data_IF_259765466751
#
_entry.id   IF_259765466751
#
_cell.length_a   1.000
_cell.length_b   1.000
_cell.length_c   1.000
_cell.angle_alpha   90.00
_cell.angle_beta   90.00
_cell.angle_gamma   90.00
#
_symmetry.space_group_name_H-M   'P 1'
#
loop_
_entity.id
_entity.type
_entity.pdbx_description
1 polymer ?
#
# COMPACT_ATOMS: atom_id res chain seq x y z
N UNK A 1 -18.98 -40.39 -9.20
CA UNK A 1 -19.14 -39.06 -8.72
C UNK A 1 -18.33 -38.72 -7.63
N UNK A 2 -17.20 -37.91 -7.99
CA UNK A 2 -15.97 -37.59 -6.84
C UNK A 2 -16.91 -35.70 -6.10
N UNK A 3 -17.31 -35.61 -5.35
CA UNK A 3 -17.53 -34.37 -4.52
C UNK A 3 -16.05 -34.37 -4.51
N UNK A 4 -15.82 -33.17 -5.14
CA UNK A 4 -14.49 -32.48 -4.79
C UNK A 4 -14.87 -31.46 -3.59
N UNK A 5 -13.99 -31.72 -2.45
CA UNK A 5 -13.92 -30.66 -1.38
C UNK A 5 -13.52 -29.03 -1.91
N UNK A 6 -14.51 -28.39 -1.61
CA UNK A 6 -14.33 -27.06 -2.26
C UNK A 6 -13.52 -26.37 -0.28
N UNK A 7 -12.20 -26.99 -0.49
CA UNK A 7 -11.43 -26.46 0.35
C UNK A 7 -11.69 -24.65 -0.01
N UNK A 8 -11.72 -24.18 1.43
CA UNK A 8 -11.91 -22.78 1.59
C UNK A 8 -10.60 -21.98 0.46
N UNK A 9 -10.95 -21.61 -0.49
CA UNK A 9 -9.56 -20.37 -1.19
C UNK A 9 -9.79 -19.59 -0.45
N UNK A 10 -7.84 -19.70 -0.16
CA UNK A 10 -7.71 -18.92 0.88
C UNK A 10 -7.39 -17.71 -0.09
N UNK A 11 -8.29 -16.51 1.06
CA UNK A 11 -8.26 -15.26 0.23
C UNK A 11 -6.90 -14.38 -0.37
N UNK A 12 -6.78 -14.01 -2.00
CA UNK A 12 -5.31 -13.66 -2.14
C UNK A 12 -5.58 -12.24 -2.71
N UNK A 13 -4.91 -11.07 -2.09
CA UNK A 13 -5.07 -9.68 -2.71
C UNK A 13 -4.12 -9.38 -3.72
N UNK A 14 -4.28 -9.15 -4.92
CA UNK A 14 -3.14 -8.91 -6.27
C UNK A 14 -3.37 -7.05 -6.52
N UNK A 15 -2.28 -6.24 -5.89
CA UNK A 15 -2.51 -4.74 -6.33
C UNK A 15 -1.67 -4.68 -7.53
N UNK A 16 -2.22 -4.22 -8.22
CA UNK A 16 -2.08 -3.48 -9.42
C UNK A 16 -1.48 -1.69 -9.18
N UNK A 17 -0.29 -1.54 -9.22
CA UNK A 17 -0.19 -0.11 -8.72
C UNK A 17 1.37 0.41 -9.88
N UNK A 18 0.87 1.67 -9.73
CA UNK A 18 2.33 2.44 -10.79
C UNK A 18 1.79 3.82 -10.74
N UNK A 19 2.43 5.06 -11.68
CA UNK A 19 1.76 6.51 -12.06
C UNK A 19 0.95 6.23 -12.83
N UNK A 20 0.44 7.48 -13.05
CA UNK A 20 -0.93 7.40 -14.14
C UNK A 20 -0.24 7.51 -15.63
N UNK A 21 -0.93 6.91 -16.09
CA UNK A 21 -0.89 5.97 -17.43
C UNK A 21 0.37 5.15 -17.71
N UNK A 22 0.44 4.20 -16.66
CA UNK A 22 1.17 3.48 -17.20
C UNK A 22 0.79 1.59 -17.63
N UNK A 23 -0.29 1.99 -17.75
CA UNK A 23 -1.22 0.92 -18.80
C UNK A 23 -2.17 0.26 -17.46
N UNK A 24 -1.82 0.51 -16.16
CA UNK A 24 -2.79 -0.16 -14.88
C UNK A 24 -4.61 -0.43 -15.01
N UNK A 25 -4.96 0.21 -15.49
CA UNK A 25 -6.22 -0.35 -16.39
C UNK A 25 -6.75 -1.06 -17.45
N UNK A 26 -5.30 -0.84 -18.32
CA UNK A 26 -5.57 -2.29 -19.31
C UNK A 26 -4.93 -3.19 -18.87
N UNK A 27 -4.56 -3.53 -17.92
CA UNK A 27 -3.66 -4.82 -17.38
C UNK A 27 -4.92 -4.92 -16.31
N UNK A 28 -5.38 -4.31 -15.38
CA UNK A 28 -6.61 -5.08 -15.17
C UNK A 28 -7.80 -5.50 -15.76
N UNK A 29 -8.15 -4.76 -16.90
CA UNK A 29 -9.25 -5.74 -17.76
C UNK A 29 -8.88 -6.65 -18.34
N UNK A 30 -7.65 -7.15 -18.96
CA UNK A 30 -6.73 -8.23 -19.06
C UNK A 30 -7.09 -9.19 -18.11
N UNK A 31 -6.75 -8.91 -17.00
CA UNK A 31 -7.71 -9.98 -15.68
C UNK A 31 -8.52 -10.10 -15.63
N UNK A 32 -9.76 -8.93 -15.51
CA UNK A 32 -11.00 -9.43 -15.53
C UNK A 32 -11.71 -10.19 -16.68
N UNK A 33 -11.05 -10.15 -17.59
CA UNK A 33 -11.05 -11.68 -18.89
C UNK A 33 -10.34 -12.80 -18.11
N UNK A 34 -9.23 -12.91 -17.97
CA UNK A 34 -8.66 -14.04 -17.52
C UNK A 34 -8.85 -14.99 -16.55
N UNK A 35 -9.76 -13.73 -15.20
CA UNK A 35 -10.31 -14.52 -14.19
C UNK A 35 -11.60 -14.16 -13.68
N UNK A 36 -12.30 -14.56 -14.66
CA UNK A 36 -13.81 -14.38 -14.22
C UNK A 36 -14.44 -14.29 -12.67
N UNK A 37 -14.01 -15.51 -11.76
CA UNK A 37 -14.14 -15.58 -10.15
C UNK A 37 -13.93 -14.97 -9.75
N UNK A 38 -13.02 -13.72 -9.89
CA UNK A 38 -12.38 -12.92 -8.80
C UNK A 38 -13.07 -11.76 -8.83
N UNK A 39 -12.71 -11.24 -7.56
CA UNK A 39 -12.93 -9.82 -7.15
C UNK A 39 -12.24 -8.66 -7.95
N UNK A 40 -12.83 -7.77 -8.23
CA UNK A 40 -12.42 -6.70 -8.83
C UNK A 40 -12.49 -5.18 -8.04
N UNK A 41 -11.65 -4.72 -7.44
CA UNK A 41 -11.56 -3.64 -6.74
C UNK A 41 -11.00 -2.20 -7.80
N UNK A 42 -12.01 -1.43 -8.13
CA UNK A 42 -11.31 -0.29 -8.74
C UNK A 42 -11.11 0.87 -8.11
N UNK A 43 -9.95 1.92 -8.58
CA UNK A 43 -9.33 2.89 -8.04
C UNK A 43 -10.03 3.60 -7.14
N UNK A 44 -9.68 4.23 -5.82
CA UNK A 44 -9.99 5.29 -5.02
C UNK A 44 -11.18 6.57 -5.05
N UNK A 45 -12.31 6.56 -4.93
CA UNK A 45 -13.06 7.47 -5.34
C UNK A 45 -12.17 9.00 -4.51
N UNK A 46 -12.38 10.08 -5.70
CA UNK A 46 -11.62 11.11 -5.03
C UNK A 46 -12.48 11.63 -3.69
N UNK A 47 -11.28 11.74 -2.71
CA UNK A 47 -11.59 12.62 -1.43
C UNK A 47 -11.55 14.00 -1.48
N UNK A 48 -12.51 15.33 -1.32
CA UNK A 48 -12.38 16.51 -1.21
C UNK A 48 -11.90 16.94 -0.27
N UNK A 49 -10.53 16.92 0.75
CA UNK A 49 -10.06 17.13 1.38
C UNK A 49 -8.91 18.31 1.07
N UNK A 50 -8.61 19.49 1.92
CA UNK A 50 -7.36 20.21 1.61
C UNK A 50 -6.11 19.08 2.39
N UNK A 51 -6.31 18.95 3.68
CA UNK A 51 -5.18 18.52 4.65
C UNK A 51 -5.15 17.30 4.29
N UNK A 52 -3.21 17.10 3.98
CA UNK A 52 -3.00 15.63 3.13
C UNK A 52 -3.47 14.69 4.02
N UNK A 53 -3.32 14.89 5.28
CA UNK A 53 -3.07 13.38 6.21
C UNK A 53 -4.67 13.01 6.09
N UNK A 54 -5.61 13.88 6.72
CA UNK A 54 -7.46 13.50 6.28
C UNK A 54 -7.63 12.99 5.22
N UNK A 55 -7.00 12.99 4.17
CA UNK A 55 -7.13 12.80 2.83
C UNK A 55 -6.66 11.77 2.23
N UNK A 56 -5.45 11.21 2.85
CA UNK A 56 -5.04 10.05 2.79
C UNK A 56 -6.01 8.95 3.93
N UNK A 57 -6.45 9.01 4.64
CA UNK A 57 -7.10 8.69 6.03
C UNK A 57 -8.43 8.51 4.79
N UNK A 58 -8.79 9.38 4.45
CA UNK A 58 -10.42 9.34 3.94
C UNK A 58 -10.32 7.86 2.71
N UNK A 59 -9.17 8.06 1.87
CA UNK A 59 -8.37 6.85 0.69
C UNK A 59 -8.55 5.87 1.56
N UNK A 60 -7.36 5.48 2.52
CA UNK A 60 -7.11 4.21 3.64
C UNK A 60 -9.06 3.69 4.11
N UNK A 61 -9.66 4.48 4.42
CA UNK A 61 -11.23 4.50 5.01
C UNK A 61 -11.68 3.22 3.69
N UNK A 62 -11.25 3.49 2.36
CA UNK A 62 -11.85 2.85 0.98
C UNK A 62 -11.60 1.13 1.21
N UNK A 63 -10.20 0.98 1.91
CA UNK A 63 -9.33 -0.66 1.81
C UNK A 63 -10.40 -1.40 3.03
N UNK A 64 -11.36 -0.22 3.72
CA UNK A 64 -12.24 -1.84 4.30
C UNK A 64 -13.10 -2.16 3.67
N UNK A 65 -13.86 -1.32 2.92
CA UNK A 65 -14.56 -2.48 1.79
C UNK A 65 -13.87 -2.67 0.56
N UNK A 66 -13.01 -2.28 -0.04
CA UNK A 66 -11.72 -2.44 -1.22
C UNK A 66 -10.86 -4.19 -1.17
N UNK A 67 -11.19 -4.05 0.30
CA UNK A 67 -10.18 -5.61 0.69
C UNK A 67 -11.22 -6.82 1.34
N UNK A 68 -12.29 -6.56 1.40
CA UNK A 68 -13.24 -7.82 1.68
C UNK A 68 -13.85 -8.76 0.68
N UNK A 69 -14.05 -9.82 1.24
CA UNK A 69 -14.22 -10.73 0.10
C UNK A 69 -13.03 -12.01 0.37
N UNK A 70 -13.74 -12.93 -0.04
CA UNK A 70 -13.26 -14.26 -0.39
C UNK A 70 -12.45 -14.70 -1.62
N UNK A 71 -11.48 -15.82 -1.75
CA UNK A 71 -10.56 -15.88 -2.94
C UNK A 71 -9.72 -15.13 -3.87
N UNK A 72 -9.38 -14.66 -4.75
CA UNK A 72 -8.51 -13.62 -5.45
C UNK A 72 -9.13 -12.67 -5.65
N UNK A 73 -8.47 -11.13 -5.31
CA UNK A 73 -9.01 -10.03 -5.36
C UNK A 73 -7.56 -9.05 -6.15
N UNK A 74 -8.42 -8.60 -6.99
CA UNK A 74 -7.58 -7.69 -7.63
C UNK A 74 -7.88 -6.05 -7.51
N UNK A 75 -6.77 -5.35 -7.02
CA UNK A 75 -6.67 -3.90 -6.79
C UNK A 75 -6.29 -2.61 -7.83
N UNK A 76 -7.09 -1.90 -8.64
CA UNK A 76 -6.92 -1.21 -8.93
C UNK A 76 -6.05 -0.04 -7.88
N UNK A 77 -5.02 0.37 -7.71
CA UNK A 77 -4.22 0.60 -6.97
C UNK A 77 -4.65 0.04 -5.06
N UNK A 78 -3.31 0.25 -4.57
CA UNK A 78 -3.59 -0.27 -3.35
C UNK A 78 -2.77 0.61 -2.43
N UNK A 79 -3.16 0.67 -1.09
CA UNK A 79 -2.31 1.11 0.11
C UNK A 79 -0.97 1.95 -0.14
N UNK A 80 -0.40 0.51 -0.75
CA UNK A 80 1.34 1.08 -1.28
C UNK A 80 1.00 2.47 -1.89
N UNK A 81 -0.01 3.07 -3.21
CA UNK A 81 -0.46 3.97 -3.51
C UNK A 81 -0.21 5.12 -2.61
N UNK A 82 -0.78 5.17 -1.61
CA UNK A 82 -1.07 5.98 -0.46
C UNK A 82 0.46 6.27 0.13
N UNK A 83 0.91 5.43 0.53
CA UNK A 83 2.68 5.15 1.05
C UNK A 83 3.49 6.07 -0.01
N UNK A 84 3.38 6.14 -1.29
CA UNK A 84 4.38 6.83 -2.21
C UNK A 84 3.98 8.02 -2.14
N UNK A 85 2.53 8.38 -2.12
CA UNK A 85 2.01 9.46 -1.85
C UNK A 85 2.55 10.47 -0.67
N UNK A 86 2.68 9.62 0.50
CA UNK A 86 2.82 10.78 1.71
C UNK A 86 4.46 10.47 1.83
N UNK A 87 5.50 9.79 0.97
CA UNK A 87 6.70 9.71 0.69
C UNK A 87 7.31 10.99 -0.02
N UNK A 88 6.26 11.25 -1.41
CA UNK A 88 6.45 12.11 -1.84
C UNK A 88 6.44 13.60 -0.79
N UNK A 89 5.04 13.90 -0.04
CA UNK A 89 4.95 14.24 0.85
C UNK A 89 5.70 15.03 1.24
N UNK A 90 6.61 14.20 2.29
CA UNK A 90 7.23 14.32 3.40
C UNK A 90 8.79 15.02 2.14
N UNK A 91 9.53 14.24 0.90
CA UNK A 91 10.56 14.55 0.26
C UNK A 91 9.94 16.44 -0.05
N UNK A 92 8.37 17.08 0.16
CA UNK A 92 8.20 18.39 0.04
C UNK A 92 8.26 19.14 1.32
N UNK A 93 8.66 18.51 2.25
CA UNK A 93 8.80 19.24 3.44
C UNK A 93 7.17 19.09 4.38
N UNK A 94 6.30 18.04 4.03
CA UNK A 94 4.82 17.90 4.37
C UNK A 94 5.10 16.83 4.87
N UNK A 95 5.81 16.65 6.18
CA UNK A 95 5.85 14.95 6.34
C UNK A 95 4.71 14.62 7.48
N UNK A 96 4.00 13.51 6.58
CA UNK A 96 2.87 12.95 7.59
C UNK A 96 3.28 11.54 8.00
N UNK A 97 3.94 10.67 7.64
CA UNK A 97 4.66 9.52 7.45
C UNK A 97 4.54 8.79 8.67
N UNK A 98 5.08 9.68 9.66
CA UNK A 98 4.41 8.55 11.12
C UNK A 98 2.89 8.50 11.63
N UNK A 99 2.51 9.60 11.50
CA UNK A 99 1.34 9.84 11.60
C UNK A 99 0.29 8.88 10.85
N UNK A 100 0.03 8.73 9.45
CA UNK A 100 -0.05 7.81 9.01
C UNK A 100 -0.43 6.54 9.20
N UNK A 101 1.47 6.23 9.06
CA UNK A 101 1.87 4.65 9.29
C UNK A 101 0.96 4.54 10.93
N UNK A 102 0.65 5.14 11.75
CA UNK A 102 0.23 4.77 12.69
C UNK A 102 -1.23 3.99 12.46
N UNK A 103 -2.18 5.16 12.11
CA UNK A 103 -3.57 5.15 11.93
C UNK A 103 -3.49 3.22 11.07
N UNK A 104 -2.31 3.45 9.91
CA UNK A 104 -2.69 2.23 9.46
C UNK A 104 -2.36 0.95 9.92
N UNK A 105 -1.65 0.99 10.74
CA UNK A 105 -0.98 0.28 11.93
C UNK A 105 -2.22 -0.33 12.42
N UNK A 106 -3.05 0.70 13.46
CA UNK A 106 -4.30 0.83 14.06
C UNK A 106 -5.13 -0.02 13.49
N UNK A 107 -5.39 0.69 12.33
CA UNK A 107 -6.82 -0.77 11.29
C UNK A 107 -5.92 -1.87 10.84
N UNK A 108 -5.01 -1.92 10.57
CA UNK A 108 -4.82 -3.67 10.26
C UNK A 108 -4.60 -4.55 11.73
N UNK A 109 -4.23 -3.84 12.88
CA UNK A 109 -4.25 -4.94 13.88
C UNK A 109 -5.67 -5.32 14.51
N UNK A 110 -6.71 -4.07 13.80
CA UNK A 110 -8.18 -4.42 14.20
C UNK A 110 -9.24 -5.22 12.90
N UNK A 111 -8.05 -5.18 11.86
CA UNK A 111 -8.48 -6.19 10.93
C UNK A 111 -9.55 -5.40 10.06
N UNK A 112 -9.26 -4.22 9.76
CA UNK A 112 -10.35 -3.39 9.35
C UNK A 112 -10.17 -3.57 7.64
N UNK A 113 -8.88 -3.92 7.60
CA UNK A 113 -8.50 -3.84 5.75
C UNK A 113 -6.87 -5.08 5.73
N UNK A 114 -6.56 -5.56 4.70
CA UNK A 114 -6.00 -6.42 4.54
C UNK A 114 -4.76 -6.23 3.55
N UNK A 115 -3.42 -6.19 3.70
CA UNK A 115 -2.12 -5.83 3.24
C UNK A 115 -2.38 -6.73 1.85
N UNK A 116 -1.49 -6.74 0.29
CA UNK A 116 -1.44 -6.98 -0.33
C UNK A 116 -0.65 -8.39 -0.67
N UNK A 117 -0.75 -9.48 -1.02
CA UNK A 117 -0.43 -10.77 -0.98
C UNK A 117 0.84 -10.69 -2.21
N UNK A 118 0.09 -10.10 -3.36
CA UNK A 118 1.19 -10.06 -4.20
C UNK A 118 0.77 -8.56 -4.81
N UNK A 119 2.17 -7.80 -5.42
CA UNK A 119 2.30 -6.37 -6.13
C UNK A 119 2.62 -6.36 -7.37
N UNK A 120 1.99 -6.01 -8.28
CA UNK A 120 2.28 -5.51 -9.88
C UNK A 120 3.02 -4.29 -10.41
N UNK A 121 3.69 -3.70 -9.89
CA UNK A 121 4.44 -2.66 -10.21
C UNK A 121 4.29 -1.65 -11.74
N UNK A 122 3.39 -1.18 -12.37
CA UNK A 122 3.86 -1.23 -13.71
C UNK A 122 4.17 0.28 -13.68
N UNK A 123 5.44 0.24 -14.97
CA UNK A 123 5.94 1.17 -14.61
C UNK A 123 6.70 1.45 -16.25
N UNK A 124 6.63 2.89 -16.79
CA UNK A 124 6.37 3.37 -18.15
C UNK A 124 7.62 4.79 -17.93
N UNK A 125 8.19 4.79 -18.74
CA UNK A 125 9.10 6.50 -19.30
C UNK A 125 8.25 7.20 -18.72
N UNK A 126 9.00 8.43 -18.10
CA UNK A 126 8.32 9.50 -17.81
C UNK A 126 7.52 10.41 -19.08
N UNK A 127 8.59 9.85 -20.08
CA UNK A 127 8.50 11.13 -21.45
C UNK A 127 6.35 10.44 -21.98
N UNK A 128 6.85 9.35 -22.09
CA UNK A 128 5.00 8.17 -22.46
C UNK A 128 3.83 8.78 -21.36
N UNK A 129 4.35 8.93 -20.38
CA UNK A 129 3.61 9.14 -19.35
C UNK A 129 2.92 10.98 -19.18
N UNK A 130 4.09 11.34 -19.50
CA UNK A 130 3.31 12.84 -19.80
C UNK A 130 2.40 13.19 -21.26
N UNK A 131 3.31 12.40 -22.03
CA UNK A 131 2.63 12.50 -23.47
C UNK A 131 1.02 12.05 -23.21
N UNK A 132 1.24 10.81 -22.74
CA UNK A 132 -0.40 10.46 -22.65
C UNK A 132 -0.92 11.33 -21.85
N UNK A 133 -0.55 11.75 -20.76
CA UNK A 133 -1.12 12.79 -20.03
C UNK A 133 -1.75 14.14 -20.93
N UNK A 134 -1.17 14.56 -21.39
CA UNK A 134 -1.38 15.79 -22.36
C UNK A 134 -2.18 15.10 -23.66
N UNK A 135 -2.23 14.25 -23.98
CA UNK A 135 -3.15 13.94 -24.78
C UNK A 135 -4.70 13.50 -24.12
N UNK A 136 -4.52 13.18 -22.97
CA UNK A 136 -6.05 12.87 -21.91
C UNK A 136 -6.38 13.98 -21.49
N UNK A 137 -7.81 14.64 -22.17
CA UNK A 137 -7.93 16.16 -22.04
C UNK A 137 -9.11 15.75 -20.54
N UNK A 138 -9.81 14.99 -20.33
CA UNK A 138 -10.77 14.44 -18.55
C UNK A 138 -9.47 14.24 -17.57
N UNK A 139 -8.37 14.08 -17.30
CA UNK A 139 -7.67 14.24 -16.49
C UNK A 139 -7.02 15.43 -16.56
N UNK A 140 -6.49 16.51 -17.22
CA UNK A 140 -6.34 17.29 -17.12
C UNK A 140 -6.92 18.66 -16.12
N UNK A 141 -8.33 18.25 -15.95
CA UNK A 141 -8.76 18.91 -15.09
C UNK A 141 -8.93 18.60 -13.52
N UNK A 142 -8.36 17.32 -13.08
CA UNK A 142 -7.87 17.04 -11.65
C UNK A 142 -6.73 16.92 -10.60
N UNK A 143 -5.83 17.13 -11.28
CA UNK A 143 -4.36 16.36 -10.92
C UNK A 143 -3.08 16.43 -11.62
N UNK A 144 -2.67 17.53 -12.51
CA UNK A 144 -1.82 18.11 -13.24
C UNK A 144 -0.58 17.77 -12.48
N UNK A 145 -0.15 17.67 -10.90
CA UNK A 145 0.38 17.04 -10.50
C UNK A 145 1.44 15.91 -10.73
N UNK A 146 0.24 15.01 -10.47
CA UNK A 146 0.49 13.41 -10.66
C UNK A 146 1.28 13.20 -12.09
N UNK A 147 1.32 14.34 -12.89
CA UNK A 147 2.46 14.06 -14.46
C UNK A 147 3.38 14.66 -14.01
N UNK A 148 3.67 15.48 -13.11
CA UNK A 148 5.05 16.15 -13.06
C UNK A 148 6.18 14.95 -12.76
N UNK A 149 7.34 15.57 -13.60
CA UNK A 149 8.56 14.17 -13.47
C UNK A 149 9.22 14.48 -11.70
N UNK A 150 9.02 15.01 -11.02
CA UNK A 150 9.17 15.02 -9.51
C UNK A 150 8.27 14.16 -9.03
N UNK A 151 6.96 14.04 -9.35
CA UNK A 151 6.22 13.26 -8.45
C UNK A 151 6.37 12.00 -8.85
N UNK A 152 6.48 11.66 -10.22
CA UNK A 152 6.88 10.10 -11.35
C UNK A 152 8.30 9.97 -10.13
N UNK A 153 9.14 10.73 -10.30
CA UNK A 153 10.47 10.13 -9.78
C UNK A 153 9.92 9.76 -8.52
N UNK A 154 9.58 10.03 -7.09
CA UNK A 154 9.40 9.81 -6.52
C UNK A 154 8.39 8.95 -5.94
N UNK A 155 7.09 8.65 -6.76
CA UNK A 155 7.07 7.43 -6.49
C UNK A 155 8.01 6.09 -6.78
N UNK A 156 8.48 5.93 -8.15
CA UNK A 156 9.43 5.19 -8.72
C UNK A 156 10.53 4.79 -7.75
N UNK A 157 11.26 6.11 -7.24
CA UNK A 157 12.02 5.86 -5.63
C UNK A 157 11.49 4.63 -4.71
N UNK A 158 10.26 5.22 -4.41
CA UNK A 158 9.42 4.55 -3.17
C UNK A 158 9.70 2.69 -3.85
N UNK A 159 9.00 2.63 -4.85
CA UNK A 159 8.71 1.08 -5.02
C UNK A 159 10.41 0.49 -5.39
N UNK A 160 10.99 1.52 -5.96
CA UNK A 160 12.54 1.02 -5.89
C UNK A 160 12.91 0.67 -4.21
N UNK A 161 12.96 1.43 -3.60
CA UNK A 161 12.93 0.47 -1.78
C UNK A 161 12.75 -0.24 -1.61
N UNK A 162 10.91 -0.43 -1.75
CA UNK A 162 10.17 -1.81 -1.73
C UNK A 162 10.75 -2.89 -2.28
N UNK A 163 11.34 -2.61 -3.44
CA UNK A 163 12.06 -3.81 -4.21
C UNK A 163 13.46 -4.48 -3.73
N UNK A 164 13.99 -3.21 -2.81
CA UNK A 164 15.27 -3.59 -2.06
C UNK A 164 15.43 -4.41 -0.92
N UNK A 165 13.87 -4.21 -0.36
CA UNK A 165 13.45 -5.55 0.56
C UNK A 165 12.64 -6.23 -0.11
N UNK A 166 12.08 -6.78 -0.67
CA UNK A 166 11.29 -7.68 -1.28
C UNK A 166 12.09 -8.51 -2.28
N UNK A 167 12.48 -9.71 -2.05
CA UNK A 167 12.62 -10.76 -3.12
C UNK A 167 11.74 -11.82 -4.02
N UNK A 168 10.56 -11.38 -3.70
CA UNK A 168 9.47 -12.17 -3.86
C UNK A 168 7.89 -11.94 -4.04
N UNK A 169 7.00 -11.96 -4.69
CA UNK A 169 5.84 -11.80 -4.69
C UNK A 169 5.55 -9.95 -5.10
N UNK A 170 6.53 -9.63 -6.09
CA UNK A 170 6.52 -7.68 -6.37
C UNK A 170 6.84 -7.68 -7.35
N UNK A 171 6.42 -7.53 -8.64
CA UNK A 171 6.71 -7.61 -9.99
C UNK A 171 6.31 -6.10 -10.87
N UNK A 172 7.83 -6.36 -11.08
CA UNK A 172 8.11 -5.13 -12.47
C UNK A 172 6.85 -5.44 -13.99
N UNK A 173 6.04 -4.70 -14.39
CA UNK A 173 5.39 -5.24 -15.39
C UNK A 173 5.50 -3.76 -16.20
N UNK A 174 6.51 -4.05 -17.34
CA UNK A 174 7.10 -3.03 -18.69
C UNK A 174 5.47 -2.94 -19.47
N UNK A 175 5.03 -2.01 -19.65
CA UNK A 175 3.73 -2.23 -20.87
C UNK A 175 4.19 -2.68 -22.02
N UNK A 176 5.76 -1.95 -22.72
CA UNK A 176 6.44 -2.50 -24.07
C UNK A 176 7.03 -3.66 -24.05
N UNK A 177 7.46 -4.13 -22.85
CA UNK A 177 7.96 -6.09 -23.00
C UNK A 177 6.79 -7.03 -23.12
N UNK A 178 5.35 -6.52 -22.64
CA UNK A 178 4.32 -7.97 -22.44
C UNK A 178 5.09 -8.89 -22.05
N UNK A 179 5.40 -9.11 -20.46
CA UNK A 179 4.82 -10.50 -20.09
C UNK A 179 3.68 -11.35 -20.20
N UNK A 180 3.43 -12.47 -20.71
CA UNK A 180 2.10 -13.25 -21.14
C UNK A 180 1.80 -13.18 -19.29
N UNK A 181 2.41 -13.69 -18.62
CA UNK A 181 2.65 -13.76 -17.16
C UNK A 181 3.26 -13.08 -16.33
N UNK A 182 1.95 -11.43 -15.68
CA UNK A 182 3.15 -10.86 -14.82
C UNK A 182 2.99 -10.93 -13.41
N UNK A 183 2.76 -12.09 -13.18
CA UNK A 183 3.10 -12.46 -11.53
C UNK A 183 2.73 -13.80 -11.57
N UNK A 184 3.18 -14.70 -10.22
CA UNK A 184 2.80 -16.12 -9.88
C UNK A 184 2.10 -16.37 -8.64
N UNK A 185 1.05 -16.84 -8.63
CA UNK A 185 0.13 -16.79 -7.72
C UNK A 185 0.53 -17.39 -6.69
N UNK A 186 1.89 -18.58 -6.43
CA UNK A 186 1.74 -19.03 -5.17
C UNK A 186 3.01 -18.04 -4.53
N UNK A 187 3.59 -17.06 -5.13
CA UNK A 187 4.41 -16.61 -4.96
C UNK A 187 4.07 -15.40 -4.11
N UNK A 188 3.86 -15.17 -3.06
CA UNK A 188 3.17 -14.36 -1.84
C UNK A 188 3.86 -13.39 -1.10
N UNK A 189 3.75 -12.37 -0.87
CA UNK A 189 4.59 -11.53 0.09
C UNK A 189 3.98 -11.96 1.65
N UNK A 190 4.82 -12.56 2.61
CA UNK A 190 4.50 -12.14 4.13
C UNK A 190 4.10 -11.11 4.47
N UNK A 191 3.08 -10.73 5.04
CA UNK A 191 2.33 -9.52 5.68
C UNK A 191 3.50 -8.54 6.25
N UNK A 192 4.22 -9.93 7.15
CA UNK A 192 5.31 -8.98 7.95
C UNK A 192 6.33 -8.55 7.41
N UNK A 193 6.81 -8.83 6.42
CA UNK A 193 7.91 -8.45 5.13
C UNK A 193 7.70 -7.29 4.29
N UNK A 194 6.29 -7.24 3.56
CA UNK A 194 5.77 -5.92 3.21
C UNK A 194 5.82 -5.19 4.51
N UNK A 195 5.25 -5.02 5.46
CA UNK A 195 5.80 -3.56 6.77
C UNK A 195 6.66 -3.41 7.10
N UNK A 196 7.75 -4.28 7.43
CA UNK A 196 9.08 -4.01 7.05
C UNK A 196 10.03 -3.22 5.60
N UNK A 197 9.43 -3.70 4.48
CA UNK A 197 9.88 -3.33 3.41
C UNK A 197 9.13 -1.90 3.12
N UNK A 198 7.72 -1.31 3.96
CA UNK A 198 7.06 -0.16 3.97
C UNK A 198 7.70 0.73 4.94
N UNK A 199 8.00 0.18 5.66
CA UNK A 199 8.69 0.90 6.91
C UNK A 199 9.95 1.39 6.28
N UNK A 200 11.20 0.70 5.25
CA UNK A 200 12.17 1.08 5.07
C UNK A 200 11.87 2.25 3.76
N UNK A 201 10.65 1.72 2.90
CA UNK A 201 10.77 2.72 1.92
C UNK A 201 10.45 4.31 2.47
N UNK A 202 9.13 4.66 3.41
CA UNK A 202 9.24 5.72 3.84
C UNK A 202 9.63 5.94 4.93
N UNK A 203 11.28 5.55 5.54
CA UNK A 203 12.42 5.95 6.16
C UNK A 203 11.55 6.29 7.46
N UNK A 204 11.47 5.23 7.76
CA UNK A 204 10.65 5.09 9.55
C UNK A 204 11.33 4.02 10.41
N UNK A 205 12.58 3.48 9.84
CA UNK A 205 13.23 1.72 10.49
C UNK A 205 13.97 2.35 11.73
N UNK A 206 14.51 3.77 11.52
CA UNK A 206 15.16 3.98 12.88
C UNK A 206 14.46 4.76 13.91
N UNK A 207 12.54 4.59 13.79
CA UNK A 207 11.97 5.57 14.44
C UNK A 207 11.63 4.90 15.88
N UNK A 208 12.11 4.55 17.23
CA UNK A 208 11.88 4.37 18.55
C UNK A 208 10.81 4.12 18.32
N UNK A 209 10.28 2.37 18.43
CA UNK A 209 8.92 1.94 18.33
C UNK A 209 8.11 2.32 20.24
N UNK A 210 7.59 3.67 19.90
CA UNK A 210 7.46 4.13 21.38
C UNK A 210 5.57 3.48 21.41
N UNK A 211 6.09 2.30 22.97
CA UNK A 211 4.76 2.26 22.94
C UNK A 211 4.25 2.98 24.27
N UNK A 212 3.16 3.72 24.09
CA UNK A 212 2.30 4.26 25.71
C UNK A 212 1.27 3.29 25.83
N UNK A 213 1.65 3.44 27.01
CA UNK A 213 0.41 2.61 28.42
C UNK A 213 -0.30 3.84 28.46
N UNK A 214 -1.74 3.83 28.44
CA UNK A 214 -2.84 4.83 29.36
C UNK A 214 -3.17 3.84 30.01
N UNK A 215 -3.93 4.38 31.09
CA UNK A 215 -4.77 3.99 32.03
C UNK A 215 -4.56 4.43 33.89
N UNK A 216 -5.41 4.58 34.78
CA UNK A 216 -5.72 4.72 35.77
C UNK A 216 -4.52 3.98 36.37
N UNK A 217 -4.46 4.77 37.89
CA UNK A 217 -3.40 3.98 38.96
C UNK A 217 -3.66 3.16 39.21
N UNK A 218 -2.65 2.02 39.30
CA UNK A 218 -2.95 0.27 39.57
C UNK A 218 -3.45 -0.72 38.98
N UNK A 219 -3.55 -0.56 37.61
CA UNK A 219 -3.77 -1.07 36.29
C UNK A 219 -2.42 -2.31 36.24
N UNK A 220 -1.52 -2.15 36.84
CA UNK A 220 -0.63 -3.04 36.22
C UNK A 220 0.20 -2.35 35.09
N UNK A 221 0.02 -1.26 34.50
CA UNK A 221 0.91 -0.63 33.70
C UNK A 221 2.52 -0.47 34.03
N UNK A 222 3.45 -0.66 35.15
CA UNK A 222 4.67 -1.47 35.69
C UNK A 222 5.15 -2.39 36.00
N UNK A 223 3.86 -3.17 35.41
CA UNK A 223 4.13 -5.04 35.06
C UNK A 223 4.35 -5.11 34.00
N UNK A 224 3.63 -4.33 33.06
CA UNK A 224 3.61 -4.29 31.85
C UNK A 224 4.67 -3.63 31.20
N UNK A 225 5.07 -1.99 31.87
CA UNK A 225 6.30 -1.85 31.48
C UNK A 225 7.76 -2.71 31.50
N UNK A 226 7.69 -3.92 32.62
CA UNK A 226 8.77 -4.15 33.29
C UNK A 226 8.45 -5.43 31.86
N UNK A 227 7.51 -6.02 32.08
CA UNK A 227 7.69 -7.32 30.87
C UNK A 227 8.30 -6.61 29.76
N UNK A 228 7.83 -5.34 28.98
CA UNK A 228 8.65 -5.13 27.83
C UNK A 228 10.09 -4.90 27.93
N UNK A 229 10.27 -4.63 29.01
CA UNK A 229 11.92 -4.26 29.52
C UNK A 229 12.74 -5.73 29.09
N UNK A 230 12.28 -6.76 29.59
CA UNK A 230 12.75 -7.79 29.62
C UNK A 230 12.60 -8.19 27.86
N UNK A 231 12.39 -7.41 27.29
CA UNK A 231 12.27 -7.57 25.74
C UNK A 231 12.90 -6.76 25.17
N UNK A 232 14.12 -5.72 25.82
CA UNK A 232 14.69 -4.96 25.05
C UNK A 232 13.67 -3.78 25.14
N UNK A 233 12.77 -3.33 25.30
CA UNK A 233 12.11 -1.90 25.49
C UNK A 233 12.77 -1.11 26.09
N UNK A 234 13.10 0.43 26.38
CA UNK A 234 13.46 1.07 27.54
C UNK A 234 12.47 1.85 27.97
N UNK A 235 12.05 1.90 29.33
CA UNK A 235 10.93 2.60 29.80
C UNK A 235 11.32 3.87 29.87
N UNK A 236 10.44 5.18 29.68
CA UNK A 236 10.40 6.68 29.60
C UNK A 236 9.35 6.70 30.73
N UNK A 237 9.77 7.20 31.59
CA UNK A 237 9.08 7.59 32.39
C UNK A 237 8.22 8.58 32.65
N UNK A 238 6.89 9.01 32.82
CA UNK A 238 5.63 9.90 32.84
C UNK A 238 6.62 11.52 32.88
N UNK A 239 6.62 12.39 31.84
CA UNK A 239 7.00 13.72 32.57
C UNK A 239 5.11 14.04 32.28
N UNK A 240 5.64 14.78 33.84
CA UNK A 240 4.37 15.73 34.15
C UNK A 240 4.98 16.81 34.14
#
# INVERSE_FOLDING_TARGET
>A
MVKGDLTSMNKTIIAIDGNINTGKTSLFEKFMLAYPSASFSKEYQPVVIQDDLERQLGYLAQDIARTQGEGMIFLDRSILSLFAYIFWCAEKGRDIRRKFYQYFICGLERKLYALPDIVIYCMQDYEVIRRAFETNRERKQTSEFLAEREYCQSQERFYKKLLEKLNHGIYIYDYKNHNEKPFEIDDTIPAYELLEAIQYAIGLEDSPNVISLNGTSAIGKSTICQLFETRGFHQIDEVF
#
